data_IF_710947788628
#
_entry.id   IF_710947788628
#
_cell.length_a   1.000
_cell.length_b   1.000
_cell.length_c   1.000
_cell.angle_alpha   90.00
_cell.angle_beta   90.00
_cell.angle_gamma   90.00
#
_symmetry.space_group_name_H-M   'P 1'
#
loop_
_entity.id
_entity.type
_entity.pdbx_description
1 polymer ?
#
# COMPACT_ATOMS: atom_id res chain seq x y z
N UNK A 1 20.05 5.49 -10.51
CA UNK A 1 18.83 6.29 -10.72
C UNK A 1 18.18 5.89 -9.07
N UNK A 2 17.49 6.64 -8.50
CA UNK A 2 16.63 6.65 -7.18
C UNK A 2 15.50 6.17 -7.18
N UNK A 3 14.96 5.75 -6.57
CA UNK A 3 14.03 5.11 -6.01
C UNK A 3 12.93 5.77 -4.73
N UNK A 4 11.37 5.86 -4.86
CA UNK A 4 11.01 6.16 -3.70
C UNK A 4 10.06 5.19 -2.62
N UNK A 5 10.51 4.93 -1.50
CA UNK A 5 9.86 3.88 -0.94
C UNK A 5 8.59 4.53 -0.22
N UNK A 6 7.53 3.97 -0.38
CA UNK A 6 6.18 4.81 0.31
C UNK A 6 5.61 3.59 1.09
N UNK A 7 5.01 3.58 1.42
CA UNK A 7 4.23 3.15 2.51
C UNK A 7 2.62 3.32 3.15
N UNK A 8 1.70 2.55 2.69
CA UNK A 8 0.12 2.81 3.14
C UNK A 8 -0.26 1.96 3.71
N UNK A 9 -1.38 3.02 4.11
CA UNK A 9 -1.99 2.14 5.35
C UNK A 9 -3.48 1.66 4.81
N UNK A 10 -3.97 0.75 4.66
CA UNK A 10 -5.57 0.53 4.04
C UNK A 10 -6.14 -0.44 4.93
N UNK A 11 -7.21 0.72 4.81
CA UNK A 11 -8.28 0.09 6.00
C UNK A 11 -9.40 -0.61 5.75
N UNK A 12 -9.21 -1.70 6.28
CA UNK A 12 -10.35 -2.92 5.97
C UNK A 12 -11.94 -2.42 6.09
N UNK A 13 -12.64 -2.42 5.38
CA UNK A 13 -14.13 -2.36 5.49
C UNK A 13 -14.94 -3.08 6.89
N UNK A 14 -14.13 -4.31 7.12
CA UNK A 14 -15.12 -5.06 8.08
C UNK A 14 -13.74 -5.31 8.91
N UNK A 15 -13.84 -6.34 9.99
CA UNK A 15 -12.64 -7.60 10.65
C UNK A 15 -12.62 -8.55 10.08
N UNK A 16 -11.32 -8.94 9.54
CA UNK A 16 -11.12 -10.13 9.06
C UNK A 16 -9.71 -10.92 9.72
N UNK A 17 -9.89 -12.12 9.47
CA UNK A 17 -9.26 -13.20 10.12
C UNK A 17 -7.53 -12.61 9.62
N UNK A 18 -7.12 -12.25 8.10
CA UNK A 18 -5.60 -12.35 7.79
C UNK A 18 -6.47 -11.84 6.38
N UNK A 19 -4.97 -10.97 6.16
CA UNK A 19 -4.64 -10.09 5.12
C UNK A 19 -4.80 -10.69 3.88
N UNK A 20 -4.99 -11.81 3.58
CA UNK A 20 -4.29 -12.47 1.96
C UNK A 20 -4.87 -12.39 0.78
N UNK A 21 -6.11 -12.12 1.12
CA UNK A 21 -7.20 -11.54 -0.14
C UNK A 21 -6.25 -10.39 -0.49
N UNK A 22 -6.44 -9.61 0.48
CA UNK A 22 -5.82 -8.35 0.24
C UNK A 22 -4.90 -8.17 -0.43
N UNK A 23 -4.05 -8.66 0.19
CA UNK A 23 -2.98 -8.83 -0.20
C UNK A 23 -2.55 -9.04 -1.73
N UNK A 24 -3.49 -10.19 -1.90
CA UNK A 24 -3.23 -10.43 -3.91
C UNK A 24 -4.21 -9.08 -4.43
N UNK A 25 -4.98 -8.92 -4.23
CA UNK A 25 -5.71 -7.76 -5.04
C UNK A 25 -4.68 -6.87 -5.10
N UNK A 26 -3.67 -6.30 -3.93
CA UNK A 26 -2.63 -5.23 -4.17
C UNK A 26 -1.55 -5.67 -5.23
N UNK A 27 -1.27 -6.90 -4.97
CA UNK A 27 -0.20 -7.47 -6.26
C UNK A 27 -0.95 -7.52 -7.37
N UNK A 28 -2.14 -7.67 -7.81
CA UNK A 28 -2.54 -7.19 -8.93
C UNK A 28 -2.77 -5.80 -9.31
N UNK A 29 -3.09 -5.25 -8.59
CA UNK A 29 -3.11 -3.64 -9.48
C UNK A 29 -1.80 -3.16 -9.15
N UNK A 30 -0.91 -3.24 -8.50
CA UNK A 30 0.28 -2.79 -8.49
C UNK A 30 0.85 -2.47 -9.93
N UNK A 31 1.76 -1.37 -10.42
CA UNK A 31 1.99 -1.74 -12.11
C UNK A 31 3.52 -2.24 -11.70
N UNK A 32 3.25 -2.79 -13.01
CA UNK A 32 4.59 -3.69 -13.44
C UNK A 32 6.41 -2.87 -12.98
N UNK A 33 6.49 -1.41 -12.69
CA UNK A 33 7.35 -0.89 -12.43
C UNK A 33 7.77 -0.89 -11.07
N UNK A 34 6.44 -1.29 -10.58
CA UNK A 34 6.86 -1.50 -9.19
C UNK A 34 6.58 -2.73 -8.00
N UNK A 35 7.64 -2.54 -6.89
CA UNK A 35 7.91 -3.76 -6.24
C UNK A 35 7.30 -3.71 -4.79
N UNK A 36 6.98 -4.39 -4.37
CA UNK A 36 6.16 -4.87 -3.28
C UNK A 36 7.58 -5.10 -2.25
N UNK A 37 8.14 -4.35 -1.44
CA UNK A 37 8.87 -4.60 -0.78
C UNK A 37 8.59 -5.27 0.91
N UNK A 38 7.24 -5.11 1.36
CA UNK A 38 6.89 -5.51 2.52
C UNK A 38 5.22 -5.05 3.35
N UNK A 39 5.03 -6.11 4.35
CA UNK A 39 3.60 -5.82 4.54
C UNK A 39 3.62 -5.97 6.14
N UNK A 40 2.90 -5.38 6.76
CA UNK A 40 2.85 -4.80 8.20
C UNK A 40 1.29 -5.06 8.55
N UNK A 41 1.12 -4.93 9.88
CA UNK A 41 -0.31 -5.30 10.46
C UNK A 41 0.09 -4.16 11.26
N UNK A 42 -1.48 -3.27 11.50
CA UNK A 42 -1.36 -1.84 12.54
C UNK A 42 -2.24 -2.33 13.36
N UNK A 43 -2.66 -2.54 15.03
CA UNK A 43 -4.02 -2.21 15.47
C UNK A 43 -4.62 -1.02 15.51
N UNK A 44 -5.82 -1.16 15.24
CA UNK A 44 -6.52 0.44 15.44
C UNK A 44 -7.55 0.62 16.42
N UNK A 45 -8.45 -0.18 16.34
CA UNK A 45 -9.15 -0.13 17.62
C UNK A 45 -10.43 -1.41 17.42
N UNK A 46 -10.84 -1.29 18.58
CA UNK A 46 -11.80 -2.48 18.73
C UNK A 46 -11.75 -3.74 17.80
N UNK A 47 -10.75 -4.11 17.93
CA UNK A 47 -10.31 -5.67 17.12
C UNK A 47 -10.06 -5.40 15.56
N UNK A 48 -10.17 -4.03 14.75
CA UNK A 48 -9.63 -3.97 13.65
C UNK A 48 -7.81 -3.50 13.60
N UNK A 49 -7.71 -4.20 12.42
CA UNK A 49 -6.21 -4.19 11.53
C UNK A 49 -6.47 -3.22 10.41
N UNK A 50 -5.44 -2.35 10.28
CA UNK A 50 -5.19 -2.21 9.68
C UNK A 50 -3.88 -2.22 7.93
N UNK A 51 -3.45 -2.68 7.53
CA UNK A 51 -2.70 -3.37 6.54
C UNK A 51 -1.93 -2.22 6.12
N UNK A 52 -0.61 -2.72 6.46
CA UNK A 52 0.27 -1.30 6.21
C UNK A 52 1.15 -2.52 4.65
N UNK A 53 1.78 -1.62 3.80
CA UNK A 53 2.18 -2.16 2.47
C UNK A 53 3.21 -1.57 2.18
N UNK A 54 4.39 -1.80 2.07
CA UNK A 54 5.33 -0.93 1.43
C UNK A 54 5.83 -1.39 0.27
N UNK A 55 5.80 0.02 -1.09
CA UNK A 55 6.26 -0.04 -2.01
C UNK A 55 7.55 0.70 -2.58
N UNK A 56 8.22 0.25 -3.48
CA UNK A 56 9.27 0.57 -4.55
C UNK A 56 8.92 1.26 -5.56
N UNK A 57 9.14 2.63 -6.15
CA UNK A 57 8.36 3.17 -6.91
C UNK A 57 9.68 3.86 -7.75
N UNK A 58 10.10 3.67 -8.75
CA UNK A 58 10.84 4.72 -9.73
C UNK A 58 10.44 5.83 -9.65
N UNK A 59 11.62 6.86 -9.29
CA UNK A 59 11.31 8.25 -8.83
C UNK A 59 11.38 9.16 -9.69
N UNK A 60 11.44 8.70 -11.37
CA UNK A 60 10.96 8.95 -12.23
C UNK A 60 9.37 9.41 -13.24
N UNK A 61 8.39 8.32 -11.93
CA UNK A 61 7.19 8.22 -12.13
C UNK A 61 6.08 9.22 -11.46
N UNK A 62 6.41 10.36 -11.74
CA UNK A 62 5.59 11.52 -11.05
C UNK A 62 3.96 11.01 -11.08
N UNK A 63 3.39 11.27 -9.69
CA UNK A 63 1.87 10.96 -9.23
C UNK A 63 1.22 9.90 -9.07
N UNK A 64 2.56 8.18 -10.04
CA UNK A 64 2.19 7.58 -9.50
C UNK A 64 1.84 7.06 -7.98
N UNK A 65 2.28 8.33 -6.68
CA UNK A 65 2.28 8.01 -5.22
C UNK A 65 0.59 7.88 -5.14
N UNK A 66 -0.48 8.91 -5.96
CA UNK A 66 -1.51 9.68 -5.32
C UNK A 66 -2.32 8.68 -6.63
N UNK A 67 -2.19 8.06 -7.35
CA UNK A 67 -2.76 7.02 -8.35
C UNK A 67 -2.71 6.10 -7.45
N UNK A 68 -2.08 5.42 -7.03
CA UNK A 68 -2.02 3.95 -6.36
C UNK A 68 -2.85 4.31 -5.15
N UNK A 69 -2.45 5.26 -4.54
CA UNK A 69 -3.43 5.52 -3.11
C UNK A 69 -5.28 5.18 -3.65
N UNK A 70 -5.45 5.99 -4.99
CA UNK A 70 -6.38 5.85 -4.86
C UNK A 70 -7.20 4.69 -5.62
N UNK A 71 -5.94 3.99 -6.23
CA UNK A 71 -6.22 2.30 -6.38
C UNK A 71 -6.70 1.17 -5.40
N UNK A 72 -5.94 1.75 -4.62
CA UNK A 72 -6.07 1.05 -3.01
C UNK A 72 -7.23 1.55 -2.63
N UNK A 73 -7.86 2.82 -2.29
CA UNK A 73 -9.24 2.81 -1.74
C UNK A 73 -10.11 2.39 -2.45
N UNK A 74 -10.05 2.02 -4.09
CA UNK A 74 -10.91 1.07 -4.73
C UNK A 74 -11.23 -0.05 -4.86
N UNK A 75 -10.06 -0.61 -3.57
CA UNK A 75 -10.25 -2.14 -3.68
C UNK A 75 -11.51 -2.84 -3.23
N UNK A 76 -12.27 -3.40 -3.59
CA UNK A 76 -13.31 -4.12 -2.86
C UNK A 76 -12.78 -4.32 -1.27
N UNK A 77 -13.69 -4.63 -0.59
CA UNK A 77 -13.34 -4.50 1.12
C UNK A 77 -12.17 -3.79 1.59
N UNK A 78 -12.16 -2.55 0.66
CA UNK A 78 -11.38 -1.42 1.46
C UNK A 78 -12.03 -0.11 1.88
N UNK A 79 -12.08 0.63 3.01
CA UNK A 79 -12.88 1.32 3.83
C UNK A 79 -12.03 2.70 3.20
N UNK A 80 -10.71 2.72 3.26
CA UNK A 80 -9.87 3.65 2.99
C UNK A 80 -8.62 3.14 2.70
N UNK A 81 -7.74 4.26 2.24
CA UNK A 81 -6.45 4.34 2.00
C UNK A 81 -5.82 5.18 2.13
N UNK A 82 -4.45 5.42 2.80
CA UNK A 82 -3.24 6.25 2.76
C UNK A 82 -2.26 6.16 2.92
N UNK A 83 -1.62 7.18 2.10
CA UNK A 83 0.05 7.30 2.20
C UNK A 83 0.74 7.72 3.59
N UNK A 84 1.00 6.71 4.15
CA UNK A 84 2.00 7.26 5.68
C UNK A 84 2.82 7.59 5.71
N UNK A 85 3.81 7.29 4.84
CA UNK A 85 5.02 7.72 4.72
C UNK A 85 5.68 7.49 3.34
N UNK A 86 6.93 8.59 3.44
CA UNK A 86 7.30 8.65 1.82
C UNK A 86 9.06 8.95 1.83
N UNK A 87 9.40 7.84 1.65
CA UNK A 87 11.09 8.47 1.54
C UNK A 87 11.75 7.56 0.34
N UNK A 88 12.91 9.07 0.33
CA UNK A 88 13.52 8.51 -1.05
C UNK A 88 14.91 7.79 -0.75
N UNK A 89 15.11 6.93 -1.65
CA UNK A 89 16.15 5.71 -1.47
C UNK A 89 17.39 6.22 -2.55
N UNK A 90 18.39 6.38 -2.56
CA UNK A 90 19.42 7.07 -3.57
C UNK A 90 19.76 5.83 -4.10
N UNK A 91 19.82 4.26 -3.12
CA UNK A 91 20.14 3.10 -3.64
C UNK A 91 19.32 2.19 -3.90
N UNK A 92 19.88 1.34 -5.14
CA UNK A 92 18.57 0.44 -5.82
C UNK A 92 19.33 -0.74 -5.49
#
# INVERSE_FOLDING_TARGET
MGSVIVTYKVFPEDIVENFDALKKQIDNIKPEFAAIEGYGEEDVAFGLKALLVQLKFPEDKGGIVDEFEEKLAKISGVSQAQCVFVRRSSRD
#
